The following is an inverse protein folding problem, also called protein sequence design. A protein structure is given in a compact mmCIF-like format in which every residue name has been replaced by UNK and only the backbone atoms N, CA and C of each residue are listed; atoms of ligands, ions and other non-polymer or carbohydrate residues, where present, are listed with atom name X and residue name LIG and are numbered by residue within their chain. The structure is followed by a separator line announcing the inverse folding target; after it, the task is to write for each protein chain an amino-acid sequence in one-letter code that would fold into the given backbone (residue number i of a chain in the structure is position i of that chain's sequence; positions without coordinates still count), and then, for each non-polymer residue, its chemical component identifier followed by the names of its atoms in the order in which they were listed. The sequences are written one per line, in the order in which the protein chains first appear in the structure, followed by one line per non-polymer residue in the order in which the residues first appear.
data_IF_224207560000
#
_entry.id   IF_224207560000
#
_cell.length_a   1.000
_cell.length_b   1.000
_cell.length_c   1.000
_cell.angle_alpha   90.00
_cell.angle_beta   90.00
_cell.angle_gamma   90.00
#
_symmetry.space_group_name_H-M   'P 1'
#
loop_
_entity.id
_entity.type
_entity.pdbx_description
1 polymer ?
#
# COMPACT_ATOMS: atom_id res chain seq x y z
N UNK A 1 16.44 -10.33 -20.72
CA UNK A 1 16.34 -10.92 -19.57
C UNK A 1 15.64 -9.74 -18.52
N UNK A 2 16.66 -8.50 -18.65
CA UNK A 2 15.10 -7.54 -17.95
C UNK A 2 14.02 -7.09 -18.94
N UNK A 3 13.99 -7.28 -19.92
CA UNK A 3 12.88 -7.33 -20.64
C UNK A 3 11.65 -8.18 -19.91
N UNK A 4 12.22 -9.34 -20.06
CA UNK A 4 11.39 -10.28 -19.30
C UNK A 4 11.08 -10.18 -17.76
N UNK A 5 11.89 -10.34 -16.78
CA UNK A 5 11.44 -9.47 -15.06
C UNK A 5 10.79 -8.12 -15.62
N UNK A 6 10.56 -7.14 -16.17
CA UNK A 6 9.69 -6.00 -16.31
C UNK A 6 8.12 -6.37 -16.85
N UNK A 7 7.95 -7.30 -17.67
CA UNK A 7 7.20 -7.92 -18.25
C UNK A 7 6.47 -8.77 -17.67
N UNK A 8 6.64 -9.55 -16.79
CA UNK A 8 6.19 -10.40 -15.17
C UNK A 8 5.98 -9.36 -13.77
N UNK A 9 6.71 -8.16 -14.02
CA UNK A 9 6.54 -7.52 -13.00
C UNK A 9 4.82 -6.94 -13.78
N UNK A 10 4.46 -6.20 -14.65
CA UNK A 10 3.34 -5.34 -15.32
C UNK A 10 2.43 -6.49 -14.89
N UNK A 11 2.46 -7.67 -15.16
CA UNK A 11 1.52 -8.51 -15.65
C UNK A 11 0.88 -8.56 -13.92
N UNK A 12 1.80 -8.77 -12.99
CA UNK A 12 1.84 -8.91 -11.39
C UNK A 12 0.93 -7.68 -10.77
N UNK A 13 1.44 -6.42 -10.81
CA UNK A 13 0.66 -5.15 -11.01
C UNK A 13 -1.07 -5.06 -11.53
N UNK A 14 -0.97 -5.35 -13.09
CA UNK A 14 -2.07 -5.90 -13.48
C UNK A 14 -3.06 -6.57 -12.25
N UNK A 15 -2.73 -7.68 -12.70
CA UNK A 15 -3.77 -8.97 -11.75
C UNK A 15 -3.98 -8.72 -10.36
N UNK A 16 -3.23 -7.72 -9.64
CA UNK A 16 -3.29 -7.17 -8.14
C UNK A 16 -4.41 -6.08 -8.35
N UNK A 17 -3.75 -4.75 -9.70
CA UNK A 17 -4.89 -3.90 -9.35
C UNK A 17 -6.51 -4.55 -9.92
N UNK A 18 -6.34 -5.40 -10.44
CA UNK A 18 -7.83 -5.83 -11.14
C UNK A 18 -8.45 -6.41 -10.14
N UNK A 19 -7.77 -7.17 -8.95
CA UNK A 19 -8.64 -7.59 -7.87
C UNK A 19 -9.45 -6.43 -6.40
N UNK A 20 -8.92 -5.50 -6.94
CA UNK A 20 -9.25 -4.24 -5.81
C UNK A 20 -10.33 -3.38 -6.23
N UNK A 21 -11.59 -3.41 -5.99
CA UNK A 21 -12.10 -2.51 -6.27
C UNK A 21 -11.33 -1.06 -6.54
N UNK A 22 -12.67 0.20 -7.01
CA UNK A 22 -11.61 1.34 -7.10
C UNK A 22 -11.84 2.26 -5.73
N UNK A 23 -12.71 1.85 -4.44
CA UNK A 23 -12.70 2.51 -4.00
C UNK A 23 -12.03 2.20 -2.34
N UNK A 24 -11.59 0.49 -2.69
CA UNK A 24 -10.21 -0.12 -1.57
C UNK A 24 -9.03 0.27 -2.56
N UNK A 25 -8.63 0.65 -3.71
CA UNK A 25 -7.91 1.14 -4.16
C UNK A 25 -7.40 2.48 -3.94
N UNK A 26 -8.25 3.81 -3.82
CA UNK A 26 -8.01 4.84 -3.69
C UNK A 26 -7.99 5.25 -2.19
N UNK A 27 -8.55 4.09 -1.30
CA UNK A 27 -8.32 4.16 0.30
C UNK A 27 -7.11 4.06 0.60
N UNK A 28 -5.97 3.07 -0.35
CA UNK A 28 -4.65 2.63 -0.15
C UNK A 28 -4.10 3.63 -0.52
N UNK A 29 -3.87 4.47 -1.31
CA UNK A 29 -3.36 5.47 -2.15
C UNK A 29 -3.72 6.93 -1.16
N UNK A 30 -4.59 6.90 -1.09
CA UNK A 30 -5.13 8.31 0.21
C UNK A 30 -3.82 8.35 1.29
N UNK A 31 -3.94 6.97 1.73
CA UNK A 31 -3.63 6.18 3.02
C UNK A 31 -2.02 6.74 2.87
N UNK A 32 -1.53 6.11 1.65
CA UNK A 32 0.24 6.27 1.25
C UNK A 32 0.83 7.71 1.34
N UNK A 33 -0.28 8.53 0.71
CA UNK A 33 0.21 9.73 0.53
C UNK A 33 0.08 10.70 1.57
N UNK A 34 -0.87 10.55 3.13
CA UNK A 34 -1.09 10.68 4.34
C UNK A 34 0.29 10.39 4.67
N UNK A 35 0.52 8.78 4.84
CA UNK A 35 1.94 8.61 5.60
C UNK A 35 3.09 9.45 4.92
N UNK A 36 3.49 9.43 3.30
CA UNK A 36 4.54 9.99 3.29
C UNK A 36 4.34 11.76 3.39
N UNK A 37 3.59 12.48 3.60
CA UNK A 37 3.59 13.46 3.60
C UNK A 37 3.42 14.31 5.75
N UNK A 38 3.06 13.02 6.14
CA UNK A 38 3.67 13.00 7.88
C UNK A 38 4.67 12.31 8.06
N UNK A 39 5.60 11.68 6.84
CA UNK A 39 7.26 11.36 7.23
C UNK A 39 7.83 12.87 6.57
N UNK A 40 7.45 13.56 5.75
CA UNK A 40 8.35 14.55 5.33
C UNK A 40 7.89 15.70 6.42
N UNK A 41 6.73 15.66 6.96
CA UNK A 41 6.44 16.66 8.41
C UNK A 41 7.52 16.38 9.78
N UNK A 42 7.81 15.15 9.84
CA UNK A 42 8.04 14.75 10.90
C UNK A 42 9.28 13.63 11.34
N UNK A 43 10.52 14.19 10.54
CA UNK A 43 11.62 14.00 10.37
C UNK A 43 12.52 13.28 11.55
N UNK A 44 11.83 13.92 12.72
CA UNK A 44 12.38 13.77 14.32
C UNK A 44 11.75 13.03 14.57
N UNK A 45 10.66 12.56 14.45
CA UNK A 45 9.80 11.59 15.45
C UNK A 45 10.28 10.68 16.26
N UNK A 46 9.95 10.31 17.11
CA UNK A 46 9.94 9.35 17.98
C UNK A 46 10.08 8.14 17.03
N UNK A 47 10.31 6.85 17.69
CA UNK A 47 10.27 5.66 17.22
C UNK A 47 8.76 5.03 17.59
N UNK A 48 8.55 5.54 18.46
CA UNK A 48 7.00 5.01 18.88
C UNK A 48 5.75 5.47 17.97
N UNK A 49 6.11 6.89 17.49
CA UNK A 49 5.65 7.82 16.49
C UNK A 49 5.61 7.33 15.25
N UNK A 50 6.62 6.79 14.77
CA UNK A 50 6.80 5.71 13.65
C UNK A 50 5.98 4.91 14.02
N UNK A 51 6.33 4.09 14.58
CA UNK A 51 5.44 2.61 15.06
C UNK A 51 4.20 3.01 15.03
N UNK A 52 3.74 4.06 15.59
CA UNK A 52 2.22 4.21 15.30
C UNK A 52 1.42 4.83 14.27
N UNK A 53 2.45 5.42 13.71
CA UNK A 53 1.96 5.68 11.97
C UNK A 53 2.14 4.47 11.19
N UNK A 54 3.24 3.69 10.89
CA UNK A 54 3.09 2.20 10.76
C UNK A 54 2.07 1.73 10.48
N UNK A 55 1.78 1.19 12.04
CA UNK A 55 0.44 0.53 12.19
C UNK A 55 -0.98 0.96 12.01
N UNK A 56 -1.06 2.14 11.72
CA UNK A 56 -2.24 3.05 11.04
C UNK A 56 -2.20 2.42 10.09
N UNK A 57 -1.38 3.02 9.03
CA UNK A 57 -1.45 2.34 7.38
C UNK A 57 -1.61 0.83 7.17
N UNK A 58 -1.12 0.42 8.16
CA UNK A 58 -0.90 -1.39 8.40
C UNK A 58 -2.84 -1.82 8.49
N UNK A 59 -3.21 -0.81 9.77
CA UNK A 59 -4.53 -0.93 9.68
C UNK A 59 -5.56 -0.39 9.09
N UNK A 60 -5.38 0.16 7.72
CA UNK A 60 -5.87 0.39 6.38
C UNK A 60 -5.40 -0.59 5.59
N UNK A 61 -4.44 -1.02 5.15
CA UNK A 61 -4.00 -1.48 3.90
C UNK A 61 -3.83 -3.52 4.40
N UNK A 62 -4.02 -3.92 4.88
CA UNK A 62 -3.83 -5.54 5.69
C UNK A 62 -5.16 -5.97 5.41
N UNK A 63 -6.52 -5.08 6.14
CA UNK A 63 -7.71 -5.44 6.00
C UNK A 63 -7.93 -5.78 4.30
N UNK A 64 -7.62 -5.01 3.18
CA UNK A 64 -7.90 -4.66 1.84
C UNK A 64 -7.25 -5.78 1.39
N UNK A 65 -5.98 -6.16 1.30
CA UNK A 65 -4.70 -6.83 0.38
C UNK A 65 -5.76 -8.48 1.36
N UNK A 66 -6.54 -8.65 2.38
CA UNK A 66 -6.67 -9.73 3.05
C UNK A 66 -7.70 -10.09 2.05
N UNK A 67 -8.87 -8.99 1.65
CA UNK A 67 -9.97 -9.43 0.61
C UNK A 67 -9.81 -9.57 -0.21
N UNK A 68 -8.78 -9.18 -1.19
CA UNK A 68 -8.26 -9.02 -2.18
C UNK A 68 -7.85 -10.99 -2.48
N UNK A 69 -7.00 -11.24 -1.85
CA UNK A 69 -6.50 -12.86 -1.18
C UNK A 69 -7.83 -13.64 -0.94
N UNK A 70 -9.06 -13.44 -0.06
CA UNK A 70 -10.10 -14.15 -0.28
C UNK A 70 -11.33 -14.36 -1.15
N UNK A 71 -10.90 -13.16 -2.05
CA UNK A 71 -11.45 -13.27 -3.69
C UNK A 71 -11.06 -13.95 -4.77
N UNK A 72 -9.79 -14.72 -4.61
CA UNK A 72 -9.02 -15.27 -5.40
C UNK A 72 -9.38 -17.22 -5.28
#
# INVERSE_FOLDING_TARGET
EAEKYKSEDEEHKKKIASKLDAGDKKKIEDSIDEAISWLDSNQLAEADEFEDKMKELEGICNPIIAKMYQGA
#
